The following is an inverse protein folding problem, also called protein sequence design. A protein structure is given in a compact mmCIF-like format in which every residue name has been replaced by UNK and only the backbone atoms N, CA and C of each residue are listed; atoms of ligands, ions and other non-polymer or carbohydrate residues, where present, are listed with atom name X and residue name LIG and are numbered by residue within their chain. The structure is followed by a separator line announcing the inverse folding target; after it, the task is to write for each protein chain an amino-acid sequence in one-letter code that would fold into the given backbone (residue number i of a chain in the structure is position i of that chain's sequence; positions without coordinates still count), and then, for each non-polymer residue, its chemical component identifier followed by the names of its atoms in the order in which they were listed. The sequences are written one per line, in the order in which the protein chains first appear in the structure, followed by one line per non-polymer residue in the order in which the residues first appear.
data_IF_069909994292
#
_entry.id   IF_069909994292
#
_cell.length_a   1.000
_cell.length_b   1.000
_cell.length_c   1.000
_cell.angle_alpha   90.00
_cell.angle_beta   90.00
_cell.angle_gamma   90.00
#
_symmetry.space_group_name_H-M   'P 1'
#
loop_
_entity.id
_entity.type
_entity.pdbx_description
1 polymer ?
#
# COMPACT_ATOMS: atom_id res chain seq x y z
N UNK A 1 87.02 61.59 -32.28
CA UNK A 1 86.86 61.14 -33.89
C UNK A 1 86.56 59.89 -33.12
N UNK A 2 85.92 58.74 -33.24
CA UNK A 2 85.74 57.02 -32.95
C UNK A 2 84.58 56.77 -33.05
N UNK A 3 84.49 55.80 -34.40
CA UNK A 3 83.43 55.02 -34.47
C UNK A 3 83.29 53.91 -33.66
N UNK A 4 82.28 53.63 -33.43
CA UNK A 4 81.88 52.04 -32.50
C UNK A 4 80.90 51.57 -33.14
N UNK A 5 81.26 49.97 -33.75
CA UNK A 5 80.56 49.28 -34.26
C UNK A 5 79.45 48.46 -33.11
N UNK A 6 78.17 48.55 -33.03
CA UNK A 6 77.28 47.77 -32.45
C UNK A 6 76.86 46.39 -33.05
N UNK A 7 77.71 45.36 -32.95
CA UNK A 7 77.23 44.03 -33.32
C UNK A 7 75.79 43.57 -32.76
N UNK A 8 74.71 43.63 -33.56
CA UNK A 8 73.68 43.03 -33.15
C UNK A 8 73.69 41.59 -32.73
N UNK A 9 73.17 41.00 -31.32
CA UNK A 9 73.18 39.48 -31.98
C UNK A 9 71.50 38.96 -31.42
N UNK A 10 70.96 37.71 -32.62
CA UNK A 10 70.20 37.43 -32.77
C UNK A 10 69.72 36.31 -31.99
N UNK A 11 69.03 36.59 -30.64
CA UNK A 11 68.55 35.56 -29.72
C UNK A 11 67.66 34.84 -30.38
N UNK A 12 67.75 33.75 -30.75
CA UNK A 12 66.43 32.79 -31.04
C UNK A 12 65.51 31.93 -30.06
N UNK A 13 64.73 32.66 -30.08
CA UNK A 13 63.42 31.79 -28.83
C UNK A 13 63.02 30.93 -29.28
N UNK A 14 63.71 29.65 -28.39
CA UNK A 14 62.99 27.89 -28.48
C UNK A 14 61.77 28.20 -27.94
N UNK A 15 60.74 28.15 -28.80
CA UNK A 15 59.41 28.08 -28.19
C UNK A 15 59.23 26.42 -28.00
N UNK A 16 59.14 26.29 -27.16
CA UNK A 16 59.19 24.54 -26.32
C UNK A 16 57.30 24.14 -26.58
N UNK A 17 56.95 23.52 -27.15
CA UNK A 17 55.52 22.98 -27.54
C UNK A 17 54.98 22.26 -26.28
N UNK A 18 54.82 22.39 -25.05
CA UNK A 18 54.50 20.80 -24.07
C UNK A 18 53.06 20.52 -24.43
N UNK A 19 53.16 19.43 -24.37
CA UNK A 19 52.04 18.48 -25.29
C UNK A 19 50.84 19.02 -23.74
N UNK A 20 49.86 19.52 -23.97
CA UNK A 20 48.25 20.03 -23.67
C UNK A 20 47.73 18.21 -23.15
N UNK A 21 48.34 17.85 -22.21
CA UNK A 21 47.73 16.35 -22.26
C UNK A 21 46.02 17.18 -21.34
N UNK A 22 45.04 16.54 -22.26
CA UNK A 22 43.92 16.94 -22.08
C UNK A 22 43.24 15.81 -21.07
N UNK A 23 43.19 15.84 -19.72
CA UNK A 23 42.80 15.58 -18.61
C UNK A 23 41.51 15.46 -18.58
N UNK A 24 41.06 14.06 -19.60
CA UNK A 24 39.36 14.08 -19.32
C UNK A 24 38.99 14.11 -17.90
N UNK A 25 38.53 15.01 -17.25
CA UNK A 25 38.11 15.22 -16.28
C UNK A 25 36.28 14.06 -16.67
N UNK A 26 36.85 12.80 -15.56
CA UNK A 26 35.62 12.07 -15.48
C UNK A 26 34.63 13.26 -15.02
N UNK A 27 33.55 13.22 -16.30
CA UNK A 27 32.53 13.94 -14.77
C UNK A 27 32.08 12.78 -13.82
N UNK A 28 32.00 13.23 -13.21
CA UNK A 28 31.03 12.70 -11.96
C UNK A 28 29.52 12.08 -12.40
N UNK A 29 29.41 10.60 -12.60
CA UNK A 29 28.31 10.06 -12.89
C UNK A 29 26.84 11.10 -13.11
N UNK A 30 26.54 11.32 -14.22
CA UNK A 30 25.75 12.26 -14.51
C UNK A 30 24.48 11.56 -14.36
N UNK A 31 23.27 11.33 -13.19
CA UNK A 31 22.06 10.50 -12.88
C UNK A 31 21.49 10.44 -14.19
N UNK A 32 21.06 8.88 -15.05
CA UNK A 32 20.98 8.80 -16.22
C UNK A 32 19.58 7.60 -15.87
N UNK A 33 19.14 6.94 -16.87
CA UNK A 33 17.81 6.30 -17.15
C UNK A 33 18.72 4.66 -16.17
N UNK A 34 19.27 4.30 -17.16
CA UNK A 34 19.33 2.96 -17.40
C UNK A 34 20.56 2.42 -16.21
N UNK A 35 21.30 3.12 -15.21
CA UNK A 35 22.03 2.78 -13.98
C UNK A 35 21.38 3.34 -12.71
N UNK A 36 20.63 4.19 -12.62
CA UNK A 36 19.98 5.02 -11.62
C UNK A 36 18.37 5.13 -11.52
N UNK A 37 17.71 5.21 -13.00
CA UNK A 37 16.29 5.69 -12.68
C UNK A 37 15.81 4.43 -12.87
N UNK A 38 16.12 3.09 -13.81
CA UNK A 38 15.68 2.14 -14.01
C UNK A 38 15.44 1.18 -12.72
N UNK A 39 16.47 1.03 -12.13
CA UNK A 39 16.34 0.32 -10.83
C UNK A 39 14.93 0.53 -10.06
N UNK A 40 14.69 1.90 -9.78
CA UNK A 40 13.71 2.13 -8.89
C UNK A 40 12.31 1.99 -9.90
N UNK A 41 12.64 2.09 -10.57
CA UNK A 41 11.35 2.34 -11.50
C UNK A 41 10.73 0.70 -11.66
N UNK A 42 11.64 -0.04 -11.70
CA UNK A 42 11.49 -1.48 -11.99
C UNK A 42 11.17 -2.38 -10.66
N UNK A 43 11.69 -1.81 -9.53
CA UNK A 43 11.27 -1.97 -8.21
C UNK A 43 9.97 -2.05 -7.55
N UNK A 44 9.59 -1.00 -7.47
CA UNK A 44 8.43 0.05 -6.97
C UNK A 44 7.41 0.51 -7.95
N UNK A 45 7.69 0.23 -9.25
CA UNK A 45 6.11 1.49 -10.14
C UNK A 45 6.46 0.24 -10.97
N UNK A 46 6.86 -0.93 -11.95
CA UNK A 46 5.98 -1.51 -12.97
C UNK A 46 5.47 -2.95 -12.23
N UNK A 47 4.93 -3.03 -11.34
CA UNK A 47 3.60 -4.05 -10.83
C UNK A 47 2.81 -3.91 -11.37
N UNK A 48 2.42 -2.30 -11.54
CA UNK A 48 1.17 -1.59 -11.15
C UNK A 48 1.18 -1.20 -12.98
N UNK A 49 2.47 -0.79 -13.28
CA UNK A 49 2.78 -0.16 -14.74
C UNK A 49 3.71 -0.58 -15.66
N UNK A 50 2.39 -1.57 -15.82
CA UNK A 50 2.93 -2.23 -17.53
C UNK A 50 2.07 -2.92 -18.12
N UNK A 51 1.85 -3.62 -19.45
CA UNK A 51 1.22 -3.76 -19.84
C UNK A 51 -0.27 -4.79 -19.32
N UNK A 52 -1.59 -4.54 -19.60
CA UNK A 52 -2.48 -5.59 -19.22
C UNK A 52 -2.49 -5.19 -17.54
N UNK A 53 -1.80 -4.56 -17.25
CA UNK A 53 -2.46 -4.37 -15.27
C UNK A 53 -2.88 -2.90 -15.26
N UNK A 54 -3.33 -2.73 -14.19
CA UNK A 54 -4.08 -1.28 -13.89
C UNK A 54 -3.86 -0.35 -14.51
N UNK A 55 -2.56 0.24 -14.19
CA UNK A 55 -2.08 1.65 -14.55
C UNK A 55 -2.19 1.69 -15.76
N UNK A 56 -2.66 3.46 -16.19
CA UNK A 56 -2.70 3.40 -17.51
C UNK A 56 -1.88 3.71 -18.65
N UNK A 57 -0.21 3.66 -17.87
CA UNK A 57 0.64 3.45 -19.23
C UNK A 57 2.11 2.48 -18.40
N UNK A 58 2.31 1.94 -18.90
CA UNK A 58 3.69 0.53 -19.06
C UNK A 58 5.01 1.99 -18.62
N UNK A 59 5.72 1.22 -17.78
CA UNK A 59 6.53 2.03 -16.76
C UNK A 59 8.10 0.70 -17.20
N UNK A 60 8.10 0.23 -18.39
CA UNK A 60 8.58 -0.58 -18.97
C UNK A 60 10.30 -0.25 -19.92
N UNK A 61 9.58 0.84 -20.17
CA UNK A 61 11.18 1.14 -21.69
C UNK A 61 11.40 2.94 -21.08
N UNK A 62 12.31 3.03 -21.31
CA UNK A 62 12.80 4.32 -21.41
C UNK A 62 11.70 5.48 -22.23
N UNK A 63 11.61 5.10 -23.02
CA UNK A 63 10.72 6.33 -24.30
C UNK A 63 9.91 6.32 -23.08
N UNK A 64 8.67 5.76 -22.79
CA UNK A 64 7.63 6.21 -22.11
C UNK A 64 7.70 7.17 -20.89
N UNK A 65 8.88 6.01 -19.87
CA UNK A 65 9.44 6.74 -18.60
C UNK A 65 9.51 8.52 -18.84
N UNK A 66 10.30 8.62 -19.73
CA UNK A 66 11.12 9.95 -19.95
C UNK A 66 9.53 10.66 -20.45
N UNK A 67 8.84 10.43 -21.54
CA UNK A 67 7.43 10.99 -21.57
C UNK A 67 6.83 11.61 -20.57
N UNK A 68 6.56 10.66 -19.62
CA UNK A 68 5.91 10.73 -18.57
C UNK A 68 7.15 11.34 -17.10
N UNK A 69 8.16 12.03 -17.55
CA UNK A 69 9.05 11.99 -16.46
C UNK A 69 8.26 13.16 -15.49
N UNK A 70 7.92 14.10 -15.95
CA UNK A 70 7.26 15.62 -15.27
C UNK A 70 6.13 14.86 -14.33
N UNK A 71 5.55 14.21 -14.68
CA UNK A 71 4.45 13.71 -13.79
C UNK A 71 5.13 12.94 -12.69
N UNK A 72 5.78 11.78 -13.23
CA UNK A 72 6.30 10.77 -12.26
C UNK A 72 6.88 11.73 -11.18
N UNK A 73 7.99 12.55 -11.63
CA UNK A 73 8.52 13.56 -11.02
C UNK A 73 7.59 14.12 -9.88
N UNK A 74 6.47 14.91 -10.19
CA UNK A 74 5.56 15.54 -9.78
C UNK A 74 4.62 14.41 -8.45
N UNK A 75 4.83 13.19 -8.97
CA UNK A 75 3.61 12.08 -8.54
C UNK A 75 4.88 11.57 -6.85
N UNK A 76 5.91 11.30 -7.16
CA UNK A 76 7.02 10.74 -6.17
C UNK A 76 7.42 11.83 -5.18
N UNK A 77 7.31 13.42 -5.41
CA UNK A 77 7.92 14.10 -4.67
C UNK A 77 6.85 14.98 -3.63
N UNK A 78 5.18 14.34 -4.30
CA UNK A 78 4.15 14.57 -3.25
C UNK A 78 4.02 13.36 -3.05
N UNK A 79 4.32 12.24 -2.73
CA UNK A 79 4.48 10.81 -2.48
C UNK A 79 3.00 10.27 -2.43
N UNK A 80 2.33 10.49 -3.76
CA UNK A 80 1.56 10.02 -4.01
C UNK A 80 1.45 9.02 -5.17
N UNK A 81 3.19 8.68 -5.66
CA UNK A 81 3.07 6.93 -6.03
C UNK A 81 4.45 7.21 -5.63
N UNK A 82 4.84 5.87 -5.12
CA UNK A 82 3.42 4.82 -5.16
C UNK A 82 2.93 5.13 -4.27
N UNK A 83 1.65 4.49 -3.92
CA UNK A 83 0.66 4.83 -3.04
C UNK A 83 1.14 3.86 -1.06
N UNK A 84 1.45 4.25 -0.84
CA UNK A 84 1.64 4.35 0.38
C UNK A 84 2.07 5.49 1.19
N UNK A 85 1.15 5.80 2.35
CA UNK A 85 0.93 6.93 2.86
C UNK A 85 0.62 6.80 4.38
N UNK A 86 1.58 5.89 5.10
CA UNK A 86 2.15 6.14 6.73
C UNK A 86 2.76 7.31 6.72
N UNK A 87 2.65 8.03 8.22
CA UNK A 87 3.31 9.14 8.33
C UNK A 87 5.14 8.38 9.16
N UNK A 88 6.10 8.64 8.13
CA UNK A 88 6.70 8.09 8.52
C UNK A 88 7.93 8.89 10.04
N UNK A 89 6.77 9.96 10.63
CA UNK A 89 7.59 10.48 11.95
C UNK A 89 6.61 10.02 12.94
N UNK A 90 5.88 9.34 12.84
CA UNK A 90 4.93 9.21 14.27
C UNK A 90 4.58 7.38 14.13
N UNK A 91 5.31 7.43 15.13
CA UNK A 91 4.46 6.01 16.09
C UNK A 91 5.41 4.44 15.37
N UNK A 92 5.02 2.91 14.98
CA UNK A 92 5.94 2.27 14.48
C UNK A 92 6.38 2.61 13.09
N UNK A 93 7.67 1.81 12.96
CA UNK A 93 8.27 2.40 11.72
C UNK A 93 8.38 1.03 10.50
N UNK A 94 8.49 0.05 10.70
CA UNK A 94 8.74 -1.10 10.70
C UNK A 94 7.35 -1.69 10.17
N UNK A 95 7.14 -2.14 8.82
CA UNK A 95 5.99 -2.75 8.00
C UNK A 95 6.45 -3.48 6.94
N UNK A 96 5.89 -4.99 6.93
CA UNK A 96 6.29 -5.94 5.94
C UNK A 96 6.38 -5.06 4.46
N UNK A 97 5.25 -4.48 3.92
CA UNK A 97 5.21 -4.24 2.54
C UNK A 97 5.00 -2.97 2.06
N UNK A 98 6.09 -2.17 2.70
CA UNK A 98 6.62 -0.79 2.19
C UNK A 98 7.34 -0.61 1.65
N UNK A 99 6.29 -0.09 -0.04
CA UNK A 99 6.27 0.07 -1.00
C UNK A 99 6.81 1.75 -1.65
N UNK A 100 7.26 2.52 -0.22
CA UNK A 100 7.24 4.17 -0.29
C UNK A 100 8.75 4.11 -0.86
N UNK A 101 8.97 4.99 -1.47
CA UNK A 101 10.49 5.72 -1.60
C UNK A 101 11.10 5.89 -0.91
N UNK A 102 12.28 5.55 -1.15
CA UNK A 102 12.89 6.91 0.23
C UNK A 102 13.37 8.24 -0.28
N UNK A 103 14.19 8.94 0.17
CA UNK A 103 14.48 10.78 0.42
C UNK A 103 15.25 10.05 -1.29
N UNK A 104 16.40 9.36 -1.07
CA UNK A 104 17.33 9.55 -1.97
C UNK A 104 16.78 9.19 -3.65
N UNK A 105 15.72 7.80 -3.61
CA UNK A 105 15.12 7.58 -4.97
C UNK A 105 14.39 9.08 -5.13
N UNK A 106 13.57 9.57 -4.95
CA UNK A 106 12.86 10.68 -4.65
C UNK A 106 13.72 11.98 -5.33
N UNK A 107 15.21 11.51 -4.74
CA UNK A 107 15.77 13.25 -4.98
C UNK A 107 16.47 12.48 -6.61
N UNK A 108 16.77 11.27 -6.62
CA UNK A 108 17.38 10.75 -7.81
C UNK A 108 16.22 10.74 -9.22
N UNK A 109 15.34 10.78 -8.99
CA UNK A 109 14.40 10.64 -10.16
C UNK A 109 14.09 11.99 -10.12
N UNK A 110 13.61 12.79 -9.77
CA UNK A 110 13.24 14.63 -9.69
C UNK A 110 14.91 15.24 -10.45
N UNK A 111 16.61 14.71 -10.12
CA UNK A 111 17.02 15.33 -10.93
C UNK A 111 17.22 14.50 -12.16
N UNK A 112 17.07 13.21 -12.53
CA UNK A 112 16.60 12.78 -13.85
C UNK A 112 16.09 13.72 -14.47
N UNK A 113 14.72 13.76 -14.45
CA UNK A 113 13.99 14.68 -15.20
C UNK A 113 14.65 16.11 -14.85
N UNK A 114 14.93 16.52 -13.88
CA UNK A 114 15.63 18.03 -14.21
C UNK A 114 17.12 18.53 -15.01
N UNK A 115 17.50 17.48 -15.53
CA UNK A 115 18.88 16.90 -16.10
C UNK A 115 18.31 16.91 -17.66
N UNK A 116 17.54 17.13 -17.94
CA UNK A 116 16.28 16.66 -19.23
C UNK A 116 16.24 15.39 -19.50
N UNK A 117 16.89 13.73 -18.97
CA UNK A 117 16.04 12.84 -18.58
C UNK A 117 17.18 11.88 -19.41
N UNK A 118 18.23 12.19 -19.29
CA UNK A 118 19.25 11.34 -20.45
C UNK A 118 19.25 9.87 -19.84
N UNK A 119 19.39 9.25 -21.14
CA UNK A 119 19.35 7.35 -21.34
C UNK A 119 20.61 6.59 -20.37
N UNK A 120 21.67 7.54 -20.48
CA UNK A 120 22.47 6.65 -20.80
C UNK A 120 23.17 5.30 -21.33
N UNK A 121 24.10 4.46 -20.62
CA UNK A 121 24.23 3.29 -21.41
C UNK A 121 23.58 2.24 -21.58
N UNK A 122 22.92 1.86 -21.99
CA UNK A 122 21.42 0.81 -22.07
C UNK A 122 22.22 -0.59 -21.56
N UNK A 123 23.87 -0.91 -21.65
CA UNK A 123 24.44 -1.90 -21.61
C UNK A 123 24.02 -2.19 -19.77
N UNK A 124 24.00 -1.50 -19.08
CA UNK A 124 23.82 -1.14 -17.51
C UNK A 124 22.48 -1.22 -17.33
N UNK A 125 21.25 -1.28 -18.19
CA UNK A 125 20.08 -1.44 -17.67
C UNK A 125 19.72 -2.76 -17.49
N UNK A 126 19.22 -2.92 -15.94
CA UNK A 126 19.06 -4.17 -15.59
C UNK A 126 18.01 -5.08 -16.12
N UNK A 127 17.84 -6.08 -15.81
CA UNK A 127 16.75 -6.91 -17.52
C UNK A 127 15.25 -6.25 -16.59
N UNK A 128 14.41 -6.42 -17.64
CA UNK A 128 12.94 -6.13 -17.04
C UNK A 128 11.96 -7.19 -16.42
N UNK A 129 12.04 -6.77 -14.93
CA UNK A 129 11.19 -7.98 -14.38
C UNK A 129 10.00 -8.52 -15.31
N UNK A 130 9.93 -9.61 -15.02
CA UNK A 130 9.00 -10.65 -15.95
C UNK A 130 7.42 -11.17 -14.79
N UNK A 131 6.79 -10.61 -15.53
CA UNK A 131 5.54 -10.97 -14.38
C UNK A 131 4.72 -12.33 -15.06
N UNK A 132 4.59 -12.43 -13.93
CA UNK A 132 3.40 -13.76 -14.41
C UNK A 132 2.30 -13.64 -14.81
N UNK A 133 1.75 -14.61 -15.75
CA UNK A 133 0.02 -13.91 -15.57
C UNK A 133 -1.04 -13.55 -15.48
N UNK A 134 -1.30 -12.35 -14.96
CA UNK A 134 -1.98 -11.80 -14.19
C UNK A 134 -3.45 -12.72 -13.43
N UNK A 135 -3.53 -13.43 -14.67
CA UNK A 135 -4.83 -14.81 -13.94
C UNK A 135 -4.28 -15.65 -13.03
N UNK A 136 -2.67 -16.09 -12.85
CA UNK A 136 -1.90 -16.88 -11.82
C UNK A 136 -1.95 -16.17 -10.35
N UNK A 137 -1.74 -17.26 -9.56
CA UNK A 137 -2.17 -16.90 -8.42
C UNK A 137 -1.24 -16.13 -7.68
N UNK A 138 -0.56 -15.26 -6.81
CA UNK A 138 0.66 -14.73 -6.70
C UNK A 138 1.13 -15.63 -5.92
N UNK A 139 0.05 -16.06 -4.70
CA UNK A 139 0.69 -16.51 -3.57
C UNK A 139 0.97 -18.21 -3.45
N UNK A 140 0.67 -18.67 -5.07
CA UNK A 140 0.85 -20.04 -5.36
C UNK A 140 2.36 -19.83 -5.18
N UNK A 141 3.37 -19.36 -5.11
CA UNK A 141 4.91 -19.29 -5.05
C UNK A 141 5.37 -19.32 -3.96
N UNK A 142 4.67 -18.40 -2.80
CA UNK A 142 4.79 -18.08 -1.65
C UNK A 142 4.27 -19.33 -0.41
N UNK A 143 3.02 -20.30 -1.39
CA UNK A 143 2.64 -21.40 -0.39
C UNK A 143 3.15 -21.98 -0.56
N UNK A 144 3.94 -22.21 -1.88
CA UNK A 144 4.47 -23.65 -2.58
C UNK A 144 3.33 -24.88 -3.34
N UNK A 145 2.06 -23.98 -3.37
CA UNK A 145 1.23 -25.01 -3.95
C UNK A 145 0.38 -24.29 -4.31
N UNK A 146 -1.13 -24.38 -4.91
CA UNK A 146 -1.78 -24.33 -5.38
C UNK A 146 -2.75 -23.88 -4.36
N UNK A 147 -4.31 -23.07 -4.79
CA UNK A 147 -4.76 -22.36 -3.70
C UNK A 147 -5.80 -23.97 -3.27
N UNK A 148 -6.28 -24.10 -2.40
CA UNK A 148 -7.21 -25.59 -1.52
C UNK A 148 -8.60 -25.34 -2.25
N UNK A 149 -9.20 -23.74 -2.35
CA UNK A 149 -10.21 -23.52 -2.41
C UNK A 149 -10.66 -22.21 -3.32
N UNK A 150 -11.11 -22.01 -4.45
CA UNK A 150 -11.50 -21.21 -5.26
C UNK A 150 -12.81 -20.36 -5.68
N UNK A 151 -13.40 -19.81 -5.33
CA UNK A 151 -15.01 -19.05 -4.86
C UNK A 151 -15.16 -17.92 -6.14
N UNK A 152 -15.90 -17.63 -7.18
CA UNK A 152 -15.84 -16.80 -7.85
C UNK A 152 -17.17 -15.68 -7.35
N UNK A 153 -17.58 -15.03 -7.41
CA UNK A 153 -18.78 -14.28 -8.00
C UNK A 153 -19.99 -15.00 -8.72
N UNK A 154 -20.72 -15.49 -8.24
CA UNK A 154 -21.84 -16.67 -8.71
C UNK A 154 -22.12 -16.11 -10.53
N UNK A 155 -22.34 -15.46 -10.68
CA UNK A 155 -22.35 -15.06 -12.42
C UNK A 155 -21.76 -14.02 -12.81
N UNK A 156 -20.84 -13.95 -14.01
CA UNK A 156 -20.30 -13.25 -14.41
C UNK A 156 -21.60 -11.66 -14.18
N UNK A 157 -20.68 -9.71 -14.03
CA UNK A 157 -21.21 -9.37 -14.40
C UNK A 157 -20.57 -8.33 -15.43
N UNK A 158 -21.16 -8.16 -16.14
CA UNK A 158 -21.09 -6.89 -17.60
C UNK A 158 -20.77 -5.18 -16.98
N UNK A 159 -19.92 -4.91 -16.71
CA UNK A 159 -20.14 -3.26 -16.40
C UNK A 159 -19.81 -2.69 -17.74
N UNK A 160 -21.09 -1.79 -18.02
CA UNK A 160 -21.51 -0.80 -19.40
C UNK A 160 -19.93 0.24 -19.33
N UNK A 161 -19.44 -0.05 -20.56
CA UNK A 161 -18.50 1.21 -21.29
C UNK A 161 -18.78 2.48 -20.32
N UNK A 162 -20.09 3.22 -20.43
CA UNK A 162 -20.77 4.31 -19.68
C UNK A 162 -21.29 4.03 -19.12
N UNK A 163 -21.42 5.16 -17.91
CA UNK A 163 -22.35 4.79 -16.53
C UNK A 163 -21.77 5.38 -15.07
N UNK A 164 -22.29 5.93 -14.21
CA UNK A 164 -22.20 5.42 -13.07
C UNK A 164 -20.98 4.30 -12.70
N UNK A 165 -20.24 4.67 -11.04
CA UNK A 165 -19.89 3.90 -10.86
C UNK A 165 -21.15 2.58 -10.23
N UNK A 166 -20.95 1.42 -10.03
CA UNK A 166 -21.87 0.64 -9.79
C UNK A 166 -21.10 -0.26 -8.38
N UNK A 167 -22.31 -0.37 -7.65
CA UNK A 167 -22.10 -1.44 -6.40
C UNK A 167 -22.61 -2.33 -6.36
N UNK A 168 -22.15 -3.26 -6.44
CA UNK A 168 -23.26 -4.95 -6.16
C UNK A 168 -22.90 -5.68 -5.52
N UNK A 169 -24.04 -6.31 -4.85
CA UNK A 169 -23.84 -7.18 -3.81
C UNK A 169 -23.81 -8.69 -4.26
N UNK A 170 -23.22 -9.19 -4.24
CA UNK A 170 -23.21 -10.84 -4.81
C UNK A 170 -22.92 -12.37 -3.59
N UNK A 171 -23.60 -13.60 -3.75
CA UNK A 171 -23.76 -13.98 -2.48
C UNK A 171 -23.22 -15.82 -3.44
N UNK A 172 -21.93 -16.26 -2.55
CA UNK A 172 -21.61 -17.25 -3.42
C UNK A 172 -21.55 -18.63 -1.92
N UNK A 173 -21.85 -19.81 -2.29
CA UNK A 173 -21.62 -20.70 -1.29
C UNK A 173 -20.34 -21.29 -1.13
N UNK A 174 -19.61 -21.48 -0.06
CA UNK A 174 -17.59 -22.08 -0.08
C UNK A 174 -18.29 -23.48 -0.37
N UNK A 175 -18.94 -24.14 -0.24
CA UNK A 175 -19.05 -25.84 -0.56
C UNK A 175 -18.58 -26.59 0.66
N UNK A 176 -17.88 -25.87 1.55
CA UNK A 176 -17.05 -26.21 2.75
C UNK A 176 -18.26 -27.28 3.66
N UNK A 177 -17.86 -28.58 3.82
CA UNK A 177 -18.64 -29.10 4.89
C UNK A 177 -17.89 -29.54 6.24
N UNK A 178 -16.76 -29.12 6.42
CA UNK A 178 -16.29 -28.87 7.47
C UNK A 178 -15.47 -27.49 7.87
N UNK A 179 -15.52 -27.20 8.93
CA UNK A 179 -14.48 -25.79 9.62
C UNK A 179 -13.58 -26.04 8.90
N UNK A 180 -12.66 -25.09 8.67
CA UNK A 180 -11.27 -24.73 7.97
C UNK A 180 -10.72 -23.40 8.35
N UNK A 181 -9.21 -23.89 8.75
CA UNK A 181 -8.51 -22.52 9.10
C UNK A 181 -7.52 -21.94 7.91
N UNK A 182 -7.97 -20.81 7.53
CA UNK A 182 -7.39 -19.95 6.49
C UNK A 182 -6.26 -19.55 6.93
N UNK A 183 -4.92 -20.00 6.28
CA UNK A 183 -3.81 -19.42 6.22
C UNK A 183 -3.39 -18.38 5.29
N UNK A 184 -3.64 -18.41 4.16
CA UNK A 184 -4.05 -17.32 3.52
C UNK A 184 -4.68 -17.35 2.03
N UNK A 185 -5.24 -16.05 1.75
CA UNK A 185 -6.13 -15.71 0.73
C UNK A 185 -5.46 -14.65 -0.22
N UNK A 186 -6.38 -15.01 -1.49
CA UNK A 186 -5.85 -13.66 -2.76
C UNK A 186 -7.30 -13.64 -3.14
N UNK A 187 -7.82 -12.14 -3.76
CA UNK A 187 -8.72 -11.26 -4.67
C UNK A 187 -8.53 -11.55 -5.85
N UNK A 188 -8.87 -11.74 -7.11
CA UNK A 188 -8.61 -11.46 -8.37
C UNK A 188 -9.66 -11.35 -8.81
N UNK A 189 -9.61 -9.67 -9.65
CA UNK A 189 -10.73 -9.56 -10.89
C UNK A 189 -10.48 -10.74 -11.85
N UNK A 190 -11.11 -10.84 -12.67
CA UNK A 190 -10.79 -11.62 -14.08
C UNK A 190 -10.33 -10.53 -15.09
N UNK A 191 -9.39 -11.21 -15.87
CA UNK A 191 -8.33 -10.35 -16.69
C UNK A 191 -9.63 -9.66 -17.71
N UNK A 192 -10.90 -9.70 -18.07
CA UNK A 192 -11.44 -8.50 -18.31
C UNK A 192 -12.10 -7.52 -17.38
N UNK A 193 -12.14 -8.14 -15.97
CA UNK A 193 -12.74 -7.25 -15.31
C UNK A 193 -11.53 -6.24 -14.52
N UNK A 194 -10.22 -6.70 -14.45
CA UNK A 194 -9.04 -5.63 -14.21
C UNK A 194 -9.43 -4.28 -14.05
N UNK A 195 -9.40 -3.68 -15.68
CA UNK A 195 -9.69 -2.31 -15.50
C UNK A 195 -10.76 -1.97 -14.89
N UNK A 196 -11.83 -2.34 -14.70
CA UNK A 196 -13.52 -2.28 -14.40
C UNK A 196 -13.69 -2.05 -12.26
N UNK A 197 -13.29 -3.15 -12.33
CA UNK A 197 -13.24 -3.46 -10.74
C UNK A 197 -12.46 -2.43 -9.45
N UNK A 198 -12.52 -1.54 -8.79
CA UNK A 198 -11.91 -0.68 -8.06
C UNK A 198 -11.97 -1.75 -6.58
N UNK A 199 -12.46 -1.92 -5.98
CA UNK A 199 -12.32 -3.21 -4.89
C UNK A 199 -13.31 -3.79 -4.92
N UNK A 200 -13.38 -4.90 -4.05
CA UNK A 200 -13.77 -6.27 -3.75
C UNK A 200 -14.43 -6.62 -2.79
N UNK A 201 -14.93 -6.01 -1.57
CA UNK A 201 -14.64 -7.05 0.26
C UNK A 201 -15.32 -7.95 -0.14
N UNK A 202 -15.25 -9.00 0.83
CA UNK A 202 -15.58 -10.37 1.23
C UNK A 202 -15.87 -10.48 2.55
N UNK A 203 -17.19 -10.64 2.72
CA UNK A 203 -17.53 -11.28 4.39
C UNK A 203 -17.87 -12.56 4.62
N UNK A 204 -17.33 -12.79 5.43
CA UNK A 204 -18.49 -14.39 5.93
C UNK A 204 -19.42 -14.54 6.74
N UNK A 205 -20.44 -15.01 6.21
CA UNK A 205 -21.61 -15.22 6.79
C UNK A 205 -22.05 -16.84 7.24
N UNK A 206 -21.95 -16.98 9.09
CA UNK A 206 -21.54 -18.18 8.91
C UNK A 206 -23.31 -19.27 9.34
N UNK A 207 -23.38 -20.06 9.39
CA UNK A 207 -24.69 -20.63 9.33
C UNK A 207 -25.46 -20.30 10.60
N UNK A 208 -24.57 -20.44 11.29
CA UNK A 208 -25.52 -20.26 13.48
C UNK A 208 -25.30 -18.94 13.76
N UNK A 209 -24.90 -18.38 12.43
CA UNK A 209 -24.76 -16.46 12.38
C UNK A 209 -23.57 -16.00 13.33
N UNK A 210 -23.54 -14.91 12.81
CA UNK A 210 -21.88 -14.02 12.72
C UNK A 210 -20.97 -14.28 11.80
N UNK A 211 -19.33 -14.48 11.56
CA UNK A 211 -18.97 -14.09 10.30
C UNK A 211 -18.46 -12.82 10.71
N UNK A 212 -17.44 -12.19 9.98
CA UNK A 212 -17.52 -11.07 9.30
C UNK A 212 -16.40 -10.67 7.80
N UNK A 213 -15.10 -9.83 8.05
CA UNK A 213 -14.84 -9.64 7.11
C UNK A 213 -13.34 -10.60 7.24
N UNK A 214 -13.21 -10.94 5.84
CA UNK A 214 -12.46 -12.07 5.16
C UNK A 214 -11.28 -11.35 4.82
N UNK A 215 -11.64 -10.76 3.12
CA UNK A 215 -10.71 -10.36 2.58
C UNK A 215 -11.10 -8.89 1.88
N UNK A 216 -10.10 -8.14 1.30
CA UNK A 216 -10.65 -7.02 0.39
C UNK A 216 -9.57 -7.18 -0.24
N UNK A 217 -9.86 -6.75 -2.15
CA UNK A 217 -9.60 -6.77 -3.23
C UNK A 217 -9.46 -5.51 -3.10
N UNK A 218 -8.43 -4.44 -3.22
CA UNK A 218 -7.79 -3.14 -4.20
C UNK A 218 -6.91 -3.01 -4.51
N UNK A 219 -6.78 -1.58 -5.62
CA UNK A 219 -5.67 -1.56 -5.92
C UNK A 219 -4.48 -1.41 -5.69
N UNK A 220 -3.21 -2.55 -5.74
CA UNK A 220 -2.15 -2.68 -4.95
C UNK A 220 -2.10 -3.37 -4.07
N UNK A 221 -3.40 -4.20 -3.07
CA UNK A 221 -3.77 -5.22 -2.57
C UNK A 221 -4.58 -6.17 -3.02
N UNK A 222 -3.95 -7.64 -3.46
CA UNK A 222 -4.75 -8.97 -3.88
C UNK A 222 -4.66 -9.82 -2.75
N UNK A 223 -3.79 -9.85 -1.78
CA UNK A 223 -3.40 -11.12 -1.18
C UNK A 223 -3.02 -10.59 0.39
N UNK A 224 -3.14 -11.77 1.42
CA UNK A 224 -2.54 -11.41 2.62
C UNK A 224 -2.23 -12.94 2.91
N UNK A 225 -0.89 -13.10 4.15
CA UNK A 225 -0.46 -14.47 4.48
C UNK A 225 -0.94 -14.16 5.71
N UNK A 226 -1.66 -15.03 6.46
CA UNK A 226 -1.85 -14.70 8.05
C UNK A 226 -0.10 -14.84 8.55
N UNK A 227 -0.13 -14.13 10.03
CA UNK A 227 1.07 -14.30 10.71
C UNK A 227 1.36 -15.77 10.72
N UNK A 228 2.55 -16.26 11.21
CA UNK A 228 2.63 -17.50 11.67
C UNK A 228 2.06 -17.56 13.15
N UNK A 229 1.95 -19.15 13.04
CA UNK A 229 0.92 -19.56 14.71
C UNK A 229 -0.48 -18.80 14.29
N UNK A 230 -0.43 -18.14 13.45
CA UNK A 230 -2.47 -17.74 13.40
C UNK A 230 -2.90 -17.96 12.61
N UNK A 231 -4.50 -18.67 12.39
CA UNK A 231 -5.66 -18.42 10.69
C UNK A 231 -6.53 -18.20 11.45
N UNK A 232 -7.57 -17.54 10.23
CA UNK A 232 -8.82 -17.16 10.32
C UNK A 232 -10.26 -18.13 10.82
N UNK A 233 -11.02 -18.60 11.09
CA UNK A 233 -11.69 -19.56 11.08
C UNK A 233 -12.83 -19.70 10.11
N UNK A 234 -12.94 -20.61 9.13
CA UNK A 234 -14.16 -20.51 8.24
C UNK A 234 -15.41 -21.69 8.40
N UNK A 235 -16.18 -21.75 8.67
CA UNK A 235 -17.22 -22.82 9.02
C UNK A 235 -17.65 -23.66 8.00
N UNK A 236 -18.20 -24.69 8.54
CA UNK A 236 -18.66 -25.28 7.23
C UNK A 236 -20.26 -24.61 6.72
N UNK A 237 -20.61 -24.91 5.47
CA UNK A 237 -21.57 -23.93 5.14
C UNK A 237 -21.52 -22.14 5.14
N UNK A 238 -20.29 -21.98 5.41
CA UNK A 238 -20.39 -20.62 5.28
C UNK A 238 -20.61 -19.60 4.00
N UNK A 239 -21.30 -18.99 3.69
CA UNK A 239 -21.58 -18.09 2.75
C UNK A 239 -20.96 -16.86 2.67
N UNK A 240 -20.14 -16.36 1.55
CA UNK A 240 -19.39 -15.42 1.32
C UNK A 240 -20.55 -14.36 0.64
N UNK A 241 -20.40 -13.37 1.39
CA UNK A 241 -21.30 -11.64 0.99
C UNK A 241 -19.53 -11.38 0.07
N UNK A 242 -20.29 -10.91 -1.33
CA UNK A 242 -19.55 -9.69 -2.24
C UNK A 242 -20.08 -8.69 -1.99
N UNK A 243 -19.15 -7.56 -2.03
CA UNK A 243 -19.55 -6.50 -2.35
C UNK A 243 -18.41 -5.47 -3.28
N UNK A 244 -18.94 -5.72 -4.29
CA UNK A 244 -17.32 -4.96 -5.57
C UNK A 244 -18.18 -3.91 -6.21
N UNK A 245 -17.58 -2.44 -6.17
CA UNK A 245 -17.36 -1.51 -6.98
C UNK A 245 -16.43 -1.60 -7.94
N UNK A 246 -17.66 -1.36 -8.99
CA UNK A 246 -17.14 -1.58 -10.29
C UNK A 246 -17.33 0.17 -10.68
N UNK A 247 -16.04 0.31 -11.26
CA UNK A 247 -15.87 1.94 -12.26
C UNK A 247 -16.32 1.96 -13.38
N UNK A 248 -16.58 2.99 -14.05
CA UNK A 248 -16.61 3.06 -15.69
C UNK A 248 -15.36 2.37 -16.52
N UNK A 249 -15.39 1.69 -17.63
CA UNK A 249 -14.25 1.11 -17.98
C UNK A 249 -13.75 2.68 -18.88
N UNK A 250 -12.36 2.49 -18.50
CA UNK A 250 -11.37 3.76 -19.28
C UNK A 250 -11.17 3.74 -20.62
N UNK A 251 -10.95 2.82 -21.37
CA UNK A 251 -11.11 2.60 -22.95
C UNK A 251 -12.51 2.62 -23.39
N UNK A 252 -13.72 2.79 -22.78
CA UNK A 252 -14.86 3.22 -23.22
C UNK A 252 -15.96 1.83 -24.38
N UNK A 253 -15.23 0.32 -23.40
CA UNK A 253 -15.74 -0.43 -23.90
C UNK A 253 -16.31 -1.63 -22.89
N UNK A 254 -17.79 -2.04 -23.10
CA UNK A 254 -18.13 -2.96 -22.10
C UNK A 254 -17.18 -4.49 -21.72
N UNK A 255 -17.14 -4.20 -20.52
CA UNK A 255 -16.73 -5.41 -19.69
C UNK A 255 -16.77 -6.06 -18.85
N UNK A 256 -16.56 -7.94 -19.01
CA UNK A 256 -17.17 -8.73 -18.03
C UNK A 256 -16.90 -9.11 -17.17
N UNK A 257 -16.48 -8.82 -15.94
CA UNK A 257 -16.22 -9.12 -14.79
C UNK A 257 -16.63 -10.61 -13.99
N UNK A 258 -15.48 -11.25 -13.41
CA UNK A 258 -15.95 -12.43 -12.24
C UNK A 258 -14.78 -12.66 -11.44
N UNK A 259 -14.47 -11.89 -10.32
CA UNK A 259 -13.83 -11.98 -9.47
C UNK A 259 -14.48 -12.86 -8.56
N UNK A 260 -12.90 -13.39 -8.29
CA UNK A 260 -12.53 -14.98 -7.57
C UNK A 260 -11.80 -14.42 -5.99
N UNK A 261 -11.96 -15.40 -5.47
CA UNK A 261 -10.97 -15.64 -4.19
C UNK A 261 -10.60 -16.96 -4.67
N UNK A 262 -9.55 -17.08 -4.09
CA UNK A 262 -8.38 -18.22 -3.41
C UNK A 262 -8.18 -18.58 -2.09
N UNK A 263 -8.41 -19.64 -1.71
CA UNK A 263 -8.27 -19.87 -0.17
C UNK A 263 -7.13 -20.89 -0.04
N UNK A 264 -6.29 -20.83 0.88
CA UNK A 264 -5.09 -21.89 1.25
C UNK A 264 -5.62 -22.05 2.62
N UNK A 265 -5.92 -23.40 3.18
CA UNK A 265 -6.25 -23.34 4.59
C UNK A 265 -4.83 -24.21 5.09
N UNK A 266 -4.47 -23.80 6.69
CA UNK A 266 -3.90 -24.90 7.64
C UNK A 266 -4.10 -26.17 7.10
N UNK A 267 -2.57 -27.54 6.91
CA UNK A 267 -2.96 -28.75 7.29
C UNK A 267 -4.35 -29.51 8.37
N UNK A 268 -4.97 -30.32 7.17
CA UNK A 268 -6.23 -30.52 7.79
C UNK A 268 -5.44 -31.23 9.09
N UNK A 269 -6.63 -31.12 10.22
CA UNK A 269 -6.22 -31.71 11.91
C UNK A 269 -5.00 -30.82 12.37
N UNK A 270 -4.61 -29.67 12.10
CA UNK A 270 -3.97 -28.25 12.23
C UNK A 270 -4.46 -27.43 12.71
N UNK A 271 -4.93 -27.02 14.20
CA UNK A 271 -5.36 -25.82 14.80
C UNK A 271 -3.88 -24.45 14.90
N UNK A 272 -4.22 -23.09 14.70
CA UNK A 272 -3.37 -22.32 14.72
C UNK A 272 -3.69 -22.11 16.14
N UNK A 273 -1.89 -21.36 16.31
CA UNK A 273 -2.41 -21.02 17.88
C UNK A 273 -3.15 -20.17 18.94
N UNK A 274 -3.50 -19.37 17.57
CA UNK A 274 -4.12 -18.10 17.32
C UNK A 274 -5.18 -17.94 16.60
N UNK A 275 -6.91 -17.20 16.62
CA UNK A 275 -7.38 -17.37 15.73
C UNK A 275 -7.33 -15.63 15.62
N UNK A 276 -6.68 -15.37 14.01
CA UNK A 276 -6.66 -13.85 13.87
C UNK A 276 -8.04 -13.58 13.36
N UNK A 277 -8.49 -12.26 14.02
CA UNK A 277 -9.50 -11.60 13.80
C UNK A 277 -9.18 -10.94 12.77
N UNK A 278 -9.87 -9.75 12.40
CA UNK A 278 -10.21 -8.92 11.22
C UNK A 278 -11.27 -8.27 11.45
N UNK A 279 -12.02 -6.92 12.64
CA UNK A 279 -12.49 -6.14 12.76
C UNK A 279 -12.64 -4.73 12.79
N UNK A 280 -13.10 -4.24 12.47
CA UNK A 280 -13.23 -2.65 12.67
C UNK A 280 -13.38 -2.45 14.25
N UNK A 281 -13.00 -1.72 14.35
CA UNK A 281 -12.57 -0.89 15.70
C UNK A 281 -12.73 0.57 15.83
N UNK A 282 -13.40 1.18 17.39
CA UNK A 282 -13.88 2.24 17.38
C UNK A 282 -14.52 3.32 16.41
N UNK A 283 -15.73 2.76 15.91
CA UNK A 283 -16.54 3.06 15.00
C UNK A 283 -17.21 4.76 16.06
N UNK A 284 -17.15 5.51 15.16
CA UNK A 284 -18.21 6.67 15.22
C UNK A 284 -18.87 7.01 14.47
N UNK A 285 -20.27 6.17 14.54
CA UNK A 285 -21.87 6.72 13.97
C UNK A 285 -22.30 7.86 13.74
N UNK A 286 -22.29 9.00 14.92
CA UNK A 286 -21.95 10.32 15.27
C UNK A 286 -21.83 11.49 14.63
N UNK A 287 -21.26 10.91 13.30
CA UNK A 287 -20.44 12.14 12.34
C UNK A 287 -21.56 13.32 12.11
N UNK A 288 -20.84 13.88 12.55
CA UNK A 288 -21.15 15.82 11.59
C UNK A 288 -19.83 16.54 11.17
N UNK A 289 -20.54 16.34 9.93
CA UNK A 289 -19.49 16.76 8.93
C UNK A 289 -19.91 17.66 8.11
N UNK A 290 -19.93 19.41 8.95
CA UNK A 290 -20.38 20.52 8.62
C UNK A 290 -20.00 21.23 7.18
N UNK A 291 -20.64 21.71 6.31
CA UNK A 291 -20.44 21.57 4.81
C UNK A 291 -19.68 23.41 4.86
N UNK A 292 -18.05 22.86 4.17
CA UNK A 292 -17.51 24.58 4.19
C UNK A 292 -16.50 24.51 5.18
N UNK A 293 -16.38 23.49 5.81
CA UNK A 293 -15.04 22.70 7.14
C UNK A 293 -14.26 22.19 6.41
N UNK A 294 -12.72 22.97 6.65
CA UNK A 294 -11.65 22.11 6.41
C UNK A 294 -10.93 21.09 6.97
N UNK A 295 -11.18 21.33 8.62
CA UNK A 295 -10.40 20.70 9.51
C UNK A 295 -11.90 20.17 10.08
N UNK A 296 -12.27 19.13 10.17
CA UNK A 296 -13.03 18.41 11.03
C UNK A 296 -12.54 17.13 11.73
N UNK A 297 -12.48 17.16 12.85
CA UNK A 297 -11.75 15.94 13.77
C UNK A 297 -13.25 15.20 14.25
N UNK A 298 -12.85 13.46 14.47
CA UNK A 298 -13.80 12.72 14.99
C UNK A 298 -12.79 12.10 15.94
N UNK A 299 -13.60 11.36 16.72
CA UNK A 299 -12.89 10.20 17.66
C UNK A 299 -13.32 9.33 18.00
N UNK A 300 -12.88 8.10 17.73
CA UNK A 300 -13.88 6.58 18.18
C UNK A 300 -12.69 5.82 19.31
N UNK A 301 -13.58 5.46 19.84
CA UNK A 301 -12.47 4.17 21.06
C UNK A 301 -13.71 3.10 21.31
N UNK A 302 -12.60 2.13 21.57
CA UNK A 302 -13.19 0.86 21.31
C UNK A 302 -11.89 0.34 23.01
N UNK A 303 -12.80 -0.72 23.77
CA UNK A 303 -12.14 -1.04 24.92
C UNK A 303 -12.20 -2.54 24.86
N UNK A 304 -10.28 -2.46 25.41
CA UNK A 304 -10.31 -4.21 24.89
C UNK A 304 -10.10 -4.98 26.84
N UNK A 305 -11.24 -5.83 26.53
CA UNK A 305 -11.14 -6.93 27.91
C UNK A 305 -10.24 -7.62 27.37
N UNK A 306 -9.37 -8.08 26.97
CA UNK A 306 -8.08 -9.10 26.16
C UNK A 306 -6.75 -8.55 26.69
N UNK A 307 -5.85 -9.15 26.49
CA UNK A 307 -4.27 -8.60 25.59
C UNK A 307 -4.83 -8.67 24.47
N UNK A 308 -4.37 -7.99 23.39
CA UNK A 308 -4.33 -8.17 21.79
C UNK A 308 -2.66 -8.55 21.52
N UNK A 309 -2.31 -8.76 20.37
CA UNK A 309 -1.87 -8.22 19.74
C UNK A 309 -1.82 -7.76 18.03
N UNK A 310 -1.50 -6.14 17.94
CA UNK A 310 -2.33 -5.73 16.48
C UNK A 310 -0.96 -6.08 15.34
N UNK A 311 -1.64 -6.75 14.06
CA UNK A 311 -0.73 -7.42 13.04
C UNK A 311 -0.84 -6.17 11.97
N UNK A 312 -1.88 -5.78 11.92
CA UNK A 312 -2.16 -4.69 10.67
C UNK A 312 -2.97 -3.56 11.65
N UNK A 313 -3.15 -2.30 10.55
CA UNK A 313 -3.74 -1.45 10.43
C UNK A 313 -4.26 -0.90 8.97
N UNK A 314 -5.62 -0.46 9.06
CA UNK A 314 -6.20 -0.16 7.50
C UNK A 314 -7.14 0.83 8.12
N UNK A 315 -6.81 2.05 7.95
CA UNK A 315 -7.82 3.57 8.14
C UNK A 315 -8.89 3.20 6.92
N UNK A 316 -10.36 3.64 7.44
CA UNK A 316 -11.53 3.87 6.52
C UNK A 316 -12.12 5.26 7.18
N UNK A 317 -12.40 5.67 5.97
CA UNK A 317 -12.85 6.88 5.79
C UNK A 317 -13.59 6.64 4.19
N UNK A 318 -14.40 7.98 3.97
CA UNK A 318 -14.61 7.68 2.49
C UNK A 318 -14.31 9.21 2.11
N UNK A 319 -15.15 9.78 1.12
CA UNK A 319 -14.61 10.70 -0.16
C UNK A 319 -14.21 12.05 0.90
N UNK A 320 -14.57 11.94 1.93
CA UNK A 320 -13.88 13.68 2.99
C UNK A 320 -13.13 13.68 3.63
N UNK A 321 -12.77 12.37 3.98
CA UNK A 321 -11.17 11.31 4.98
C UNK A 321 -10.52 12.48 4.60
N UNK A 322 -9.67 12.63 5.11
CA UNK A 322 -8.01 12.86 4.91
C UNK A 322 -6.83 12.75 5.60
N UNK A 323 -7.35 12.12 6.56
CA UNK A 323 -6.08 11.36 7.78
C UNK A 323 -6.51 10.42 8.92
N UNK A 324 -6.25 9.78 8.93
CA UNK A 324 -6.91 8.73 10.29
C UNK A 324 -5.76 8.27 11.30
N UNK A 325 -5.22 8.50 12.57
CA UNK A 325 -4.41 8.05 13.41
C UNK A 325 -4.77 6.82 14.37
N UNK A 326 -4.45 5.73 14.55
CA UNK A 326 -4.76 4.98 15.89
C UNK A 326 -3.64 5.50 17.15
N UNK A 327 -4.46 5.25 18.33
CA UNK A 327 -3.62 5.25 19.55
C UNK A 327 -3.99 4.53 20.68
N UNK A 328 -3.35 3.90 21.73
CA UNK A 328 -3.68 3.71 22.58
C UNK A 328 -3.84 4.06 24.15
N UNK A 329 -4.82 4.58 24.89
CA UNK A 329 -4.86 5.15 26.01
C UNK A 329 -4.50 3.78 26.89
N UNK A 330 -3.63 3.76 27.70
CA UNK A 330 -3.88 2.92 28.75
C UNK A 330 -4.31 2.86 30.23
N UNK A 331 -3.83 2.03 30.82
CA UNK A 331 -5.01 1.94 32.25
C UNK A 331 -3.86 3.60 32.73
N UNK A 332 -3.15 3.60 32.85
CA UNK A 332 -2.19 4.43 33.72
C UNK A 332 -2.39 6.25 32.76
N UNK A 333 -3.69 6.08 32.08
CA UNK A 333 -3.53 7.03 31.65
C UNK A 333 -2.79 7.68 30.39
N UNK A 334 -1.77 6.97 30.16
CA UNK A 334 -0.67 7.13 29.52
C UNK A 334 -1.13 6.97 27.86
N UNK A 335 -0.95 7.84 26.86
CA UNK A 335 -1.07 7.30 25.03
C UNK A 335 0.10 7.32 24.12
N UNK A 336 -0.24 6.21 23.59
CA UNK A 336 0.91 5.87 22.76
C UNK A 336 0.15 6.17 21.35
N UNK A 337 0.98 6.44 19.92
CA UNK A 337 0.18 6.37 19.00
C UNK A 337 0.88 5.22 18.05
N UNK A 338 -0.04 4.83 17.80
CA UNK A 338 0.55 3.54 17.02
C UNK A 338 0.95 3.53 15.41
N UNK A 339 -0.11 4.39 14.87
CA UNK A 339 0.57 4.69 13.60
C UNK A 339 -0.58 5.74 13.25
N UNK A 340 -0.17 6.56 12.24
CA UNK A 340 -1.12 7.35 11.39
C UNK A 340 -0.47 7.70 9.64
N UNK A 341 -1.85 7.38 9.23
CA UNK A 341 -1.97 7.41 7.49
C UNK A 341 -2.34 8.59 6.98
N UNK A 342 -2.42 9.00 5.82
CA UNK A 342 -3.38 10.12 4.89
C UNK A 342 -4.11 8.70 4.32
N UNK A 343 -5.21 9.45 3.84
CA UNK A 343 -6.25 9.11 3.35
C UNK A 343 -6.33 9.02 2.24
N UNK A 344 -6.24 8.48 1.31
CA UNK A 344 -6.73 8.96 -0.24
C UNK A 344 -7.63 7.60 -0.43
N UNK A 345 -8.88 8.33 -1.32
CA UNK A 345 -10.29 7.39 -1.16
C UNK A 345 -9.55 6.50 -2.07
N UNK A 346 -9.19 6.73 -2.95
CA UNK A 346 -8.89 5.88 -4.07
C UNK A 346 -7.45 4.57 -4.14
N UNK A 347 -7.42 4.60 -2.51
CA UNK A 347 -6.78 3.73 -2.29
C UNK A 347 -6.98 3.18 -1.18
N UNK A 348 -6.93 2.25 -0.70
CA UNK A 348 -7.72 1.15 0.65
C UNK A 348 -6.19 0.62 0.87
N UNK A 349 -5.24 0.62 1.88
CA UNK A 349 -4.01 0.16 2.02
C UNK A 349 -4.35 -0.21 3.53
N UNK A 350 -4.09 -1.59 3.39
CA UNK A 350 -3.81 -2.07 4.35
C UNK A 350 -2.03 -2.50 4.92
N UNK A 351 -1.50 -2.14 6.67
CA UNK A 351 -0.46 -1.42 6.49
C UNK A 351 -0.18 -2.95 7.69
N UNK A 352 0.60 -3.83 7.39
CA UNK A 352 1.39 -4.71 8.08
C UNK A 352 2.43 -4.69 8.65
N UNK A 353 2.31 -4.69 10.37
CA UNK A 353 3.21 -4.44 11.28
C UNK A 353 4.95 -5.55 10.97
N UNK A 354 5.38 -5.52 10.71
CA UNK A 354 6.85 -6.83 10.84
C UNK A 354 6.24 -7.15 12.23
N UNK A 355 6.95 -8.42 12.67
CA UNK A 355 6.68 -9.22 13.14
C UNK A 355 7.25 -8.65 14.74
N UNK A 356 8.31 -8.65 14.82
CA UNK A 356 9.37 -7.91 16.15
C UNK A 356 8.57 -6.38 16.61
N UNK A 357 7.82 -6.06 15.76
CA UNK A 357 7.35 -4.35 16.28
C UNK A 357 5.82 -4.85 16.23
N UNK A 358 5.11 -5.75 16.10
CA UNK A 358 3.44 -5.78 16.00
C UNK A 358 3.17 -5.34 17.51
N UNK A 359 2.12 -3.92 17.35
CA UNK A 359 1.89 -3.78 19.05
C UNK A 359 0.99 -4.72 19.92
N UNK A 360 2.02 -4.73 21.35
CA UNK A 360 1.21 -5.73 22.30
C UNK A 360 0.58 -4.28 23.29
N UNK A 361 -0.72 -5.05 23.37
CA UNK A 361 -1.76 -4.26 24.43
C UNK A 361 -2.51 -4.95 25.49
N UNK A 362 -1.81 -3.88 26.64
CA UNK A 362 -2.69 -5.40 27.36
C UNK A 362 -4.30 -5.10 27.90
N UNK A 363 -4.66 -5.83 28.19
CA UNK A 363 -6.32 -5.39 28.80
C UNK A 363 -6.52 -4.21 29.97
N UNK A 364 -8.15 -3.92 29.49
CA UNK A 364 -7.92 -2.41 30.59
C UNK A 364 -7.28 -1.47 29.78
N UNK A 365 -7.10 -1.48 28.43
CA UNK A 365 -6.72 -0.70 27.65
C UNK A 365 -7.48 -0.02 26.79
N UNK A 366 -7.53 1.34 26.14
CA UNK A 366 -8.39 1.53 25.06
C UNK A 366 -7.90 1.73 23.48
N UNK A 367 -8.43 1.37 22.46
CA UNK A 367 -7.98 1.97 21.50
C UNK A 367 -8.71 2.98 21.22
N UNK A 368 -8.12 4.27 20.45
CA UNK A 368 -8.58 5.46 20.09
C UNK A 368 -8.03 6.00 18.48
N UNK A 369 -9.40 6.03 17.77
CA UNK A 369 -9.43 6.14 16.42
C UNK A 369 -9.35 7.78 16.38
N UNK A 370 -8.43 8.48 15.83
CA UNK A 370 -8.76 9.82 15.14
C UNK A 370 -8.86 9.87 14.40
N UNK A 371 -10.13 10.47 13.21
CA UNK A 371 -9.82 10.39 12.36
C UNK A 371 -10.21 12.04 11.66
N UNK A 372 -9.58 12.73 10.46
CA UNK A 372 -9.94 13.85 9.81
C UNK A 372 -10.75 13.81 8.54
N UNK A 373 -11.48 15.25 8.40
CA UNK A 373 -12.00 15.16 6.92
C UNK A 373 -11.79 16.53 6.83
N UNK A 374 -12.06 17.04 5.65
CA UNK A 374 -12.11 18.12 4.61
C UNK A 374 -13.51 18.03 3.93
N UNK A 375 -14.58 18.72 4.69
CA UNK A 375 -15.82 19.10 3.62
C UNK A 375 -15.85 20.60 3.31
N UNK A 376 -15.18 21.16 2.19
CA UNK A 376 -15.02 22.20 1.44
C UNK A 376 -14.55 22.36 0.00
N UNK A 377 -14.51 23.53 -0.15
CA UNK A 377 -14.34 22.94 -1.89
C UNK A 377 -12.38 22.99 -2.07
N UNK A 378 -11.66 22.72 -1.10
CA UNK A 378 -10.21 22.40 -1.09
C UNK A 378 -9.98 20.70 -1.96
N UNK A 379 -11.37 20.02 -0.90
CA UNK A 379 -11.47 18.58 -1.42
C UNK A 379 -11.75 18.43 -2.71
N UNK A 380 -11.29 17.71 -3.50
CA UNK A 380 -11.66 17.42 -5.15
C UNK A 380 -12.76 16.67 -4.78
N UNK A 381 -12.82 15.94 -3.71
CA UNK A 381 -13.62 14.36 -3.69
C UNK A 381 -14.82 14.78 -2.84
N UNK A 382 -15.13 16.31 -2.55
CA UNK A 382 -16.62 16.70 -1.60
C UNK A 382 -17.68 16.99 -2.59
N UNK A 383 -18.95 16.43 -2.88
CA UNK A 383 -19.10 16.71 -3.98
C UNK A 383 -19.82 17.74 -3.66
N UNK A 384 -20.93 18.49 -2.95
CA UNK A 384 -21.63 19.72 -3.00
C UNK A 384 -21.11 19.79 -1.36
N UNK A 385 -19.74 20.49 -1.31
CA UNK A 385 -19.24 20.88 -0.40
C UNK A 385 -20.46 22.41 1.00
N UNK A 386 -21.39 22.53 0.35
CA UNK A 386 -22.77 23.14 0.60
C UNK A 386 -23.35 22.81 1.73
N UNK A 387 -23.22 20.98 1.73
CA UNK A 387 -24.28 20.15 2.50
C UNK A 387 -23.17 19.59 3.78
N UNK A 388 -24.19 19.27 4.69
CA UNK A 388 -23.37 18.62 5.73
C UNK A 388 -23.47 17.11 5.08
N UNK A 389 -22.77 16.35 6.13
CA UNK A 389 -22.62 14.83 5.65
C UNK A 389 -22.47 14.06 6.83
N UNK A 390 -23.01 12.98 7.00
CA UNK A 390 -23.36 12.50 7.92
C UNK A 390 -22.65 11.45 7.82
N UNK A 391 -22.36 9.85 9.29
CA UNK A 391 -22.57 8.66 8.59
C UNK A 391 -23.30 8.04 8.02
N UNK A 392 -23.20 6.71 6.90
CA UNK A 392 -23.67 6.07 6.51
C UNK A 392 -22.52 5.35 5.18
N UNK A 393 -23.07 4.19 4.34
CA UNK A 393 -22.34 3.35 3.49
C UNK A 393 -22.67 3.69 2.41
N UNK A 394 -22.82 4.93 1.94
CA UNK A 394 -22.09 5.56 -0.09
C UNK A 394 -21.12 5.85 0.24
N UNK A 395 -20.42 6.05 -0.95
CA UNK A 395 -18.89 6.71 -1.08
C UNK A 395 -19.36 8.60 -0.96
N UNK A 396 -20.87 8.99 -0.98
CA UNK A 396 -21.24 10.39 -1.04
C UNK A 396 -21.57 10.95 0.93
N UNK A 397 -21.74 9.95 1.54
CA UNK A 397 -22.15 9.81 3.09
C UNK A 397 -20.62 9.81 3.68
N UNK A 398 -20.79 9.31 5.36
CA UNK A 398 -18.28 8.88 5.31
C UNK A 398 -18.56 8.25 6.40
N UNK A 399 -17.62 7.57 6.84
CA UNK A 399 -17.48 6.54 7.89
C UNK A 399 -16.17 7.01 8.71
N UNK A 400 -16.54 6.28 9.64
CA UNK A 400 -14.73 6.99 10.42
C UNK A 400 -14.83 5.81 11.71
N UNK A 401 -13.74 5.07 11.22
CA UNK A 401 -13.61 3.53 11.77
C UNK A 401 -11.82 2.59 11.52
N UNK A 402 -11.31 2.15 12.18
CA UNK A 402 -10.06 1.37 11.92
C UNK A 402 -10.25 -0.18 11.43
N UNK A 403 -10.06 -0.85 10.13
CA UNK A 403 -9.65 -2.30 10.19
C UNK A 403 -9.23 -2.47 11.05
N UNK A 404 -8.43 -3.40 12.69
CA UNK A 404 -7.51 -3.79 12.71
C UNK A 404 -7.70 -5.81 12.57
N UNK A 405 -6.38 -5.86 12.42
CA UNK A 405 -5.91 -7.38 12.39
C UNK A 405 -5.04 -7.82 13.44
N UNK A 406 -5.86 -8.70 14.54
CA UNK A 406 -5.11 -8.89 15.77
C UNK A 406 -5.55 -10.26 16.10
N UNK A 407 -5.11 -11.03 17.12
CA UNK A 407 -5.28 -12.07 18.08
C UNK A 407 -5.20 -11.61 19.27
N UNK A 408 -6.08 -12.43 20.06
CA UNK A 408 -5.67 -12.48 21.46
C UNK A 408 -4.87 -13.24 22.20
N UNK A 409 -4.23 -12.35 23.37
CA UNK A 409 -3.33 -13.77 24.20
C UNK A 409 -3.53 -13.50 25.65
N UNK A 410 -3.36 -15.06 26.38
CA UNK A 410 -3.45 -15.00 27.64
C UNK A 410 -2.61 -13.99 28.30
N UNK A 411 -2.63 -14.26 29.61
CA UNK A 411 -1.50 -13.15 30.70
C UNK A 411 -0.16 -14.16 30.73
N UNK A 412 -0.12 -14.71 30.43
CA UNK A 412 1.21 -15.59 30.36
C UNK A 412 1.80 -15.10 29.06
N UNK A 413 1.12 -15.56 28.17
CA UNK A 413 1.89 -15.29 26.83
C UNK A 413 2.12 -13.93 26.68
N UNK A 414 1.73 -12.94 27.07
CA UNK A 414 1.30 -11.17 27.27
C UNK A 414 2.57 -10.89 27.60
N UNK A 415 3.15 -11.31 29.03
CA UNK A 415 4.28 -11.41 29.49
C UNK A 415 5.38 -12.35 29.20
N UNK A 416 5.39 -12.59 28.47
CA UNK A 416 6.24 -13.77 27.72
C UNK A 416 6.61 -12.91 26.64
N UNK A 417 5.80 -12.51 26.27
CA UNK A 417 6.36 -11.42 24.59
C UNK A 417 6.25 -10.02 24.93
N UNK A 418 6.58 -9.56 25.63
CA UNK A 418 6.77 -8.44 26.14
C UNK A 418 8.20 -8.26 26.53
N UNK A 419 8.54 -9.80 27.37
CA UNK A 419 9.67 -9.89 28.05
C UNK A 419 10.62 -10.05 27.16
N UNK A 420 10.26 -10.84 25.83
CA UNK A 420 11.16 -11.24 24.74
C UNK A 420 11.58 -10.06 23.76
N UNK A 421 10.51 -9.10 23.89
CA UNK A 421 11.16 -8.10 23.12
C UNK A 421 11.78 -7.09 23.85
N UNK A 422 11.33 -6.75 24.81
CA UNK A 422 12.77 -5.99 25.94
C UNK A 422 14.21 -6.53 25.99
N UNK A 423 14.38 -8.02 25.90
CA UNK A 423 15.61 -8.85 26.03
C UNK A 423 16.03 -8.66 24.20
N UNK A 424 15.47 -8.53 22.96
CA UNK A 424 15.92 -8.14 22.17
C UNK A 424 16.09 -6.27 21.77
N UNK A 425 15.27 -5.68 22.24
CA UNK A 425 16.09 -4.36 22.94
C UNK A 425 17.67 -3.91 23.29
N UNK A 426 17.99 -4.99 24.54
CA UNK A 426 19.01 -4.87 25.11
C UNK A 426 20.28 -5.35 24.17
N UNK A 427 20.20 -6.55 23.73
CA UNK A 427 20.75 -6.79 22.61
C UNK A 427 21.77 -6.30 21.54
N UNK A 428 20.14 -5.25 21.03
CA UNK A 428 20.72 -4.23 20.14
C UNK A 428 21.42 -3.17 20.51
N UNK A 429 22.10 -2.73 21.66
CA UNK A 429 22.03 -1.70 21.86
C UNK A 429 23.61 -1.33 22.25
N UNK A 430 24.08 -2.68 21.98
CA UNK A 430 25.75 -2.60 22.27
C UNK A 430 26.37 -2.85 20.96
N UNK A 431 26.11 -2.29 19.68
CA UNK A 431 26.81 -2.32 18.58
C UNK A 431 26.97 -0.90 18.03
#
# INVERSE_FOLDING_TARGET
MGLTNKTAGIILAVIGLSPFSLLFAQQPNSINFAEHVAPIIYDNCVECHRPGSIAPMSLLDYETVRAWGPVIKDRVEKRSMPPYFIDKEVGVQSFEDDRSLSDQEIATIAAWVDSGSPQGDMNYLPPAPQFEDDVAWTLEDDMGRPPDLIIPIPEPFTVPADGPNWWMTFYSDTGLTEDRWIKAFETKPSAEGYPVVHHAVTSMEFPDGGGGFLSEYALGKTADINPPGTGQLIKAGTRLNWNVHYAASPDGLDRTDRTRLALWFLPEGEDPEHELIRSHMADNEDLDLPGGEERIRTDGYEYLDKNIRITAFQPHLHNLGTRQCIEVIYQDNRRQTLSCADWDFGWHIAYNYSEEVQPLIPKGSMIHVTSWFNNSKSNPWAGDSRNWVGFGQRSTDDMSFSWISYYELTDDEYDEAVAERHAGFEIGSDD
#
